data_IF_440380958114
#
_entry.id   IF_440380958114
#
_cell.length_a   1.000
_cell.length_b   1.000
_cell.length_c   1.000
_cell.angle_alpha   90.00
_cell.angle_beta   90.00
_cell.angle_gamma   90.00
#
_symmetry.space_group_name_H-M   'P 1'
#
loop_
_entity.id
_entity.type
_entity.pdbx_description
1 polymer ?
#
# COMPACT_ATOMS: atom_id res chain seq x y z
N UNK A 1 -13.33 17.29 -42.48
CA UNK A 1 -14.16 16.39 -43.53
C UNK A 1 -14.10 15.37 -42.83
N UNK A 2 -15.13 14.49 -42.75
CA UNK A 2 -15.64 13.07 -41.97
C UNK A 2 -16.20 13.28 -41.14
N UNK A 3 -17.25 13.06 -40.68
CA UNK A 3 -18.70 12.47 -41.03
C UNK A 3 -19.15 11.37 -40.12
N UNK A 4 -19.38 11.77 -38.70
CA UNK A 4 -21.14 11.51 -38.12
C UNK A 4 -21.39 9.70 -38.28
N UNK A 5 -21.52 8.67 -37.75
CA UNK A 5 -22.95 7.80 -37.68
C UNK A 5 -23.00 7.90 -36.42
N UNK A 6 -24.47 8.13 -35.97
CA UNK A 6 -25.16 7.51 -35.12
C UNK A 6 -26.01 6.42 -35.55
N UNK A 7 -26.17 5.42 -34.85
CA UNK A 7 -27.14 4.48 -34.96
C UNK A 7 -27.62 4.21 -32.98
N UNK A 8 -28.23 4.89 -32.90
CA UNK A 8 -29.87 4.30 -32.56
C UNK A 8 -30.45 3.11 -32.30
N UNK A 9 -31.43 3.70 -30.49
CA UNK A 9 -32.48 2.60 -30.17
C UNK A 9 -32.66 1.07 -30.35
N UNK A 10 -32.77 0.66 -29.02
CA UNK A 10 -34.06 -0.41 -28.94
C UNK A 10 -34.53 -0.31 -27.92
N UNK A 11 -35.86 0.06 -27.50
CA UNK A 11 -36.37 -0.33 -26.31
C UNK A 11 -36.54 -1.48 -26.23
N UNK A 12 -36.85 -2.15 -25.22
CA UNK A 12 -36.98 -3.17 -24.57
C UNK A 12 -37.65 -3.04 -23.31
N UNK A 13 -39.00 -2.92 -23.15
CA UNK A 13 -40.01 -2.76 -22.16
C UNK A 13 -40.34 -4.50 -22.02
N UNK A 14 -40.48 -5.12 -20.37
CA UNK A 14 -40.83 -5.88 -20.15
C UNK A 14 -41.56 -5.98 -18.57
N UNK A 15 -42.47 -6.12 -18.65
CA UNK A 15 -43.23 -5.70 -17.15
C UNK A 15 -43.11 -6.73 -16.35
N UNK A 16 -43.40 -6.72 -14.95
CA UNK A 16 -44.32 -7.30 -14.25
C UNK A 16 -43.03 -8.47 -13.42
N UNK A 17 -43.26 -8.44 -11.80
CA UNK A 17 -44.47 -9.13 -10.99
C UNK A 17 -43.39 -8.69 -9.80
N UNK A 18 -44.85 -8.45 -8.85
CA UNK A 18 -44.43 -7.63 -7.28
C UNK A 18 -44.80 -9.47 -6.52
N UNK A 19 -43.45 -9.21 -6.01
CA UNK A 19 -43.51 -10.61 -4.78
C UNK A 19 -43.42 -9.71 -3.61
N UNK A 20 -44.36 -9.44 -2.44
CA UNK A 20 -43.70 -9.49 -0.88
C UNK A 20 -44.02 -10.60 -0.46
N UNK A 21 -42.37 -10.46 -0.47
CA UNK A 21 -42.41 -11.52 1.10
C UNK A 21 -41.38 -10.60 2.04
N UNK A 22 -42.95 -10.71 2.98
CA UNK A 22 -42.34 -10.22 4.29
C UNK A 22 -41.56 -11.00 5.12
N UNK A 23 -40.08 -10.81 5.18
CA UNK A 23 -38.94 -11.86 5.95
C UNK A 23 -39.02 -10.98 7.07
N UNK A 24 -39.34 -11.45 8.57
CA UNK A 24 -39.06 -11.56 9.57
C UNK A 24 -37.71 -11.02 9.68
N UNK A 25 -36.69 -10.21 9.78
CA UNK A 25 -35.60 -10.51 10.38
C UNK A 25 -35.26 -10.30 11.97
N UNK A 26 -34.67 -11.77 12.44
CA UNK A 26 -34.64 -11.44 13.88
C UNK A 26 -33.43 -10.39 13.56
N UNK A 27 -33.35 -9.01 14.89
CA UNK A 27 -32.20 -8.53 15.26
C UNK A 27 -30.87 -9.28 15.93
N UNK A 28 -30.24 -9.61 15.41
CA UNK A 28 -29.15 -9.66 15.85
C UNK A 28 -28.57 -8.76 16.81
N UNK A 29 -28.45 -9.08 17.78
CA UNK A 29 -27.32 -7.83 18.82
C UNK A 29 -26.26 -7.87 18.07
N UNK A 30 -25.71 -6.98 17.66
CA UNK A 30 -24.08 -6.77 17.33
C UNK A 30 -23.21 -6.20 18.45
N UNK A 31 -23.28 -7.80 19.14
CA UNK A 31 -21.50 -7.77 20.28
C UNK A 31 -20.34 -6.72 19.92
N UNK A 32 -20.13 -6.01 20.29
CA UNK A 32 -18.91 -5.02 20.34
C UNK A 32 -17.62 -6.15 20.50
N UNK A 33 -16.99 -5.68 19.90
CA UNK A 33 -15.55 -6.85 19.57
C UNK A 33 -14.65 -6.15 20.77
N UNK A 34 -14.41 -7.26 22.09
CA UNK A 34 -13.65 -7.24 23.01
C UNK A 34 -12.57 -6.77 22.37
N UNK A 35 -11.67 -6.05 22.57
CA UNK A 35 -10.02 -5.98 22.76
C UNK A 35 -8.84 -7.04 23.09
N UNK A 36 -9.03 -8.19 21.97
CA UNK A 36 -8.40 -9.43 22.66
C UNK A 36 -8.13 -10.29 21.96
N UNK A 37 -7.09 -10.76 20.86
CA UNK A 37 -6.78 -12.03 19.97
C UNK A 37 -7.03 -11.70 18.83
N UNK A 38 -5.83 -10.55 18.26
CA UNK A 38 -5.00 -11.04 16.70
C UNK A 38 -4.65 -11.81 16.33
N UNK A 39 -4.81 -12.77 16.10
CA UNK A 39 -4.79 -14.24 15.69
C UNK A 39 -4.78 -13.70 14.16
N UNK A 40 -3.52 -13.68 13.51
CA UNK A 40 -3.10 -13.85 11.93
C UNK A 40 -4.10 -14.78 11.00
N UNK A 41 -3.26 -14.04 9.94
CA UNK A 41 -3.35 -13.89 8.69
C UNK A 41 -4.77 -13.86 8.10
N UNK A 42 -4.96 -13.00 7.83
CA UNK A 42 -5.66 -12.03 6.53
C UNK A 42 -4.84 -10.93 6.27
N UNK A 43 -4.08 -10.67 5.11
CA UNK A 43 -3.38 -9.15 4.74
C UNK A 43 -4.42 -8.11 5.72
N UNK A 44 -3.61 -7.70 6.69
CA UNK A 44 -3.80 -6.73 7.98
C UNK A 44 -4.34 -5.39 7.03
N UNK A 45 -5.46 -5.62 6.99
CA UNK A 45 -6.12 -4.38 6.04
C UNK A 45 -5.54 -3.07 6.66
N UNK A 46 -5.08 -2.15 5.97
CA UNK A 46 -4.33 -0.67 6.34
C UNK A 46 -5.32 0.06 7.08
N UNK A 47 -5.10 0.95 8.23
CA UNK A 47 -5.86 1.76 8.41
C UNK A 47 -5.13 3.28 8.39
N UNK A 48 -5.86 4.38 8.66
CA UNK A 48 -5.37 5.78 8.89
C UNK A 48 -4.96 5.73 10.17
N UNK A 49 -3.94 6.71 10.21
CA UNK A 49 -3.73 7.11 11.58
C UNK A 49 -2.34 8.65 11.22
N UNK A 50 -2.75 9.21 12.64
CA UNK A 50 -1.98 10.20 12.55
C UNK A 50 -0.88 10.57 12.75
N UNK A 51 -0.15 9.04 12.98
CA UNK A 51 1.15 9.03 13.40
C UNK A 51 1.38 7.34 12.98
N UNK A 52 2.96 6.52 12.41
CA UNK A 52 3.20 5.44 12.04
C UNK A 52 3.62 5.10 13.39
N UNK A 53 2.61 3.52 14.17
CA UNK A 53 3.13 2.80 14.65
C UNK A 53 4.28 1.95 14.61
N UNK A 54 4.97 1.68 15.42
CA UNK A 54 6.42 0.75 15.90
C UNK A 54 5.88 -0.27 14.85
N UNK A 55 6.47 -0.82 13.97
CA UNK A 55 6.53 -2.32 13.58
C UNK A 55 5.70 -1.93 11.98
N UNK A 56 5.16 -0.97 11.51
CA UNK A 56 4.12 -0.27 11.20
C UNK A 56 5.15 0.22 9.49
N UNK A 57 4.43 0.50 8.43
CA UNK A 57 4.73 0.95 7.36
C UNK A 57 3.82 1.96 7.16
N UNK A 58 3.63 3.05 6.31
CA UNK A 58 2.93 3.27 5.73
C UNK A 58 3.03 3.30 3.86
N UNK A 59 1.51 3.46 3.20
CA UNK A 59 1.99 3.71 1.84
C UNK A 59 1.45 4.60 0.89
N UNK A 60 1.10 5.80 1.54
CA UNK A 60 0.17 6.46 1.54
C UNK A 60 -0.21 8.09 2.39
N UNK A 61 -0.17 8.98 2.23
CA UNK A 61 -0.34 10.24 3.20
C UNK A 61 -1.51 11.34 2.38
N UNK A 62 -2.16 11.76 3.44
CA UNK A 62 -3.42 12.91 3.07
C UNK A 62 -2.85 14.27 3.99
N UNK A 63 -3.62 15.15 3.68
CA UNK A 63 -3.39 16.33 4.80
C UNK A 63 -4.65 16.25 5.52
N UNK A 64 -5.02 16.20 6.74
CA UNK A 64 -6.54 16.44 7.37
C UNK A 64 -6.37 17.51 8.71
N UNK A 65 -7.45 17.65 8.86
CA UNK A 65 -7.58 18.49 10.69
C UNK A 65 -7.89 17.61 11.48
N UNK A 66 -8.11 16.07 11.13
CA UNK A 66 -8.39 15.31 12.05
C UNK A 66 -7.40 14.94 13.42
N UNK A 67 -5.77 15.31 12.98
CA UNK A 67 -4.63 15.51 13.51
C UNK A 67 -4.13 15.86 14.68
N UNK A 68 -5.15 16.87 15.28
CA UNK A 68 -4.44 18.20 16.28
C UNK A 68 -5.43 18.97 16.19
N UNK A 69 -5.15 20.10 17.04
CA UNK A 69 -5.94 21.49 17.34
C UNK A 69 -5.75 22.71 16.45
N UNK A 70 -5.13 22.21 15.67
CA UNK A 70 -4.71 23.37 14.71
C UNK A 70 -4.03 23.13 13.13
N UNK A 71 -4.17 23.47 12.52
CA UNK A 71 -4.25 23.32 11.32
C UNK A 71 -4.20 21.80 10.27
N UNK A 72 -3.74 21.69 8.95
CA UNK A 72 -3.72 20.45 8.46
C UNK A 72 -2.36 19.97 8.67
N UNK A 73 -2.39 18.68 9.29
CA UNK A 73 -1.25 17.60 9.53
C UNK A 73 -1.26 16.58 8.75
N UNK A 74 -0.22 15.93 9.13
CA UNK A 74 0.25 14.50 7.40
C UNK A 74 -1.25 13.65 7.91
N UNK A 75 -1.50 12.56 7.27
CA UNK A 75 -2.39 11.52 7.87
C UNK A 75 -1.91 10.06 7.13
N UNK A 76 -1.52 9.06 7.83
CA UNK A 76 -1.01 8.14 7.19
C UNK A 76 -1.79 7.26 7.03
N UNK A 77 -1.83 6.26 6.19
CA UNK A 77 -2.17 4.70 5.38
C UNK A 77 -1.31 4.16 6.29
N UNK A 78 -1.41 3.16 6.91
CA UNK A 78 -0.17 2.50 7.82
C UNK A 78 -1.27 0.80 7.61
N UNK A 79 0.12 0.27 7.18
CA UNK A 79 -0.02 -0.89 7.49
C UNK A 79 1.52 -2.03 7.96
N UNK A 80 1.21 -3.40 8.09
CA UNK A 80 2.27 -4.06 8.62
C UNK A 80 3.31 -4.25 7.34
N UNK A 81 3.99 -4.50 7.18
CA UNK A 81 5.55 -4.35 6.14
C UNK A 81 5.48 -5.77 5.77
N UNK A 82 5.24 -5.80 4.58
CA UNK A 82 5.37 -7.23 3.95
C UNK A 82 5.97 -7.47 2.33
N UNK A 83 6.47 -8.14 1.92
CA UNK A 83 7.35 -8.51 0.53
C UNK A 83 5.89 -8.29 -0.63
N UNK A 84 7.06 -7.63 -1.08
CA UNK A 84 5.60 -7.05 -2.66
C UNK A 84 5.54 -5.70 -2.39
N UNK A 85 5.61 -5.18 -0.82
CA UNK A 85 4.08 -4.07 -0.70
C UNK A 85 5.40 -2.83 -1.22
N UNK A 86 4.79 -2.09 -1.90
CA UNK A 86 5.04 -0.65 -1.99
C UNK A 86 5.06 0.44 -0.89
N UNK A 87 5.57 0.87 -0.42
CA UNK A 87 5.88 1.58 1.12
C UNK A 87 6.48 2.74 1.02
N UNK A 88 5.96 3.83 1.96
CA UNK A 88 6.81 5.26 1.64
C UNK A 88 8.12 5.10 2.71
N UNK A 89 8.03 4.20 3.42
CA UNK A 89 9.09 3.18 4.66
C UNK A 89 9.89 2.00 4.67
N UNK A 90 10.89 2.11 4.58
CA UNK A 90 11.53 0.61 4.97
C UNK A 90 11.64 -0.12 6.36
N UNK A 91 10.53 -0.82 6.58
CA UNK A 91 10.43 -1.60 7.94
C UNK A 91 11.53 -2.63 8.24
N UNK A 92 11.94 -2.45 9.80
CA UNK A 92 12.88 -3.09 10.36
C UNK A 92 12.81 -4.85 9.56
N UNK A 93 13.78 -5.47 9.45
CA UNK A 93 13.48 -7.25 8.72
C UNK A 93 13.46 -7.28 6.92
N UNK A 94 12.99 -5.82 6.46
CA UNK A 94 12.75 -5.64 5.10
C UNK A 94 14.22 -4.74 4.63
N UNK A 95 14.20 -5.44 3.33
CA UNK A 95 14.93 -4.23 1.75
C UNK A 95 14.27 -4.10 1.22
N UNK A 96 14.32 -3.48 -0.19
CA UNK A 96 14.29 -3.49 -1.13
C UNK A 96 14.69 -3.36 -2.40
N UNK A 97 13.77 -3.80 -3.28
CA UNK A 97 14.32 -4.16 -4.66
C UNK A 97 14.17 -3.10 -6.26
N UNK A 98 13.02 -2.18 -5.82
CA UNK A 98 12.92 -1.22 -6.67
C UNK A 98 12.61 0.21 -5.71
N UNK A 99 12.65 1.08 -6.68
CA UNK A 99 12.24 2.39 -6.07
C UNK A 99 11.53 3.13 -7.22
N UNK A 100 10.35 4.27 -6.34
CA UNK A 100 9.60 5.10 -7.46
C UNK A 100 9.39 6.59 -7.14
N UNK A 101 9.35 7.06 -7.30
CA UNK A 101 8.82 9.26 -7.41
C UNK A 101 7.47 8.58 -7.28
N UNK A 102 6.81 9.29 -6.00
CA UNK A 102 5.32 9.87 -5.88
C UNK A 102 4.84 10.79 -5.13
N UNK A 103 3.85 11.11 -5.22
CA UNK A 103 2.88 11.74 -4.44
C UNK A 103 2.82 11.28 -3.59
N UNK A 104 2.50 10.11 -3.46
CA UNK A 104 1.68 9.48 -2.13
C UNK A 104 2.18 9.51 -0.78
N UNK A 105 3.84 9.14 -0.95
CA UNK A 105 4.56 9.48 0.62
C UNK A 105 5.10 11.13 0.68
N UNK A 106 4.02 11.98 0.12
CA UNK A 106 4.63 13.30 0.20
C UNK A 106 3.99 13.81 1.82
N UNK A 107 4.87 14.19 2.98
CA UNK A 107 4.36 14.76 3.79
C UNK A 107 3.92 16.54 4.21
N UNK A 108 4.10 17.17 2.63
CA UNK A 108 4.06 18.67 3.01
C UNK A 108 4.89 19.13 1.11
N UNK A 109 4.19 18.01 0.37
CA UNK A 109 4.08 18.56 -1.26
C UNK A 109 5.53 17.93 -1.58
N UNK A 110 5.14 18.04 -2.90
CA UNK A 110 6.60 17.40 -3.40
C UNK A 110 6.61 15.86 -3.34
N UNK A 111 7.79 15.36 -4.52
CA UNK A 111 7.85 13.80 -4.75
C UNK A 111 8.86 13.28 -3.55
N UNK A 112 7.97 12.34 -3.44
CA UNK A 112 9.06 10.93 -2.21
C UNK A 112 8.86 10.08 -3.03
N UNK A 113 10.31 9.21 -2.38
CA UNK A 113 10.40 7.84 -2.81
C UNK A 113 9.72 6.95 -2.07
N UNK A 114 9.06 5.88 -3.08
CA UNK A 114 8.55 5.00 -2.33
C UNK A 114 9.34 3.01 -2.90
N UNK A 115 9.58 2.74 -2.20
CA UNK A 115 9.77 1.35 -1.87
C UNK A 115 9.27 -0.04 -2.31
N UNK A 116 9.76 -0.86 -3.18
CA UNK A 116 9.20 -2.32 -3.41
C UNK A 116 9.87 -3.07 -1.92
N UNK A 117 9.47 -3.20 -1.13
CA UNK A 117 9.88 -3.73 -0.02
C UNK A 117 9.93 -5.60 -0.47
N UNK A 118 11.22 -6.03 0.14
CA UNK A 118 11.14 -7.65 -0.26
C UNK A 118 11.67 -8.17 1.33
N UNK A 119 11.41 -8.92 1.63
CA UNK A 119 11.64 -9.85 2.68
C UNK A 119 13.67 -10.70 2.20
N UNK A 120 14.23 -10.33 3.06
CA UNK A 120 15.86 -10.72 2.68
C UNK A 120 16.02 -12.09 2.32
N UNK A 121 16.27 -12.58 1.84
CA UNK A 121 16.94 -13.80 1.38
C UNK A 121 18.03 -14.39 0.19
N UNK A 122 18.82 -15.33 0.33
CA UNK A 122 19.78 -15.44 -0.57
C UNK A 122 19.85 -15.80 -2.11
N UNK A 123 19.91 -15.44 -2.97
CA UNK A 123 19.43 -15.29 -3.99
C UNK A 123 18.67 -13.74 -4.70
N UNK A 124 18.16 -12.91 -3.80
CA UNK A 124 17.23 -11.68 -4.20
C UNK A 124 18.34 -10.92 -4.43
N UNK A 125 17.78 -10.15 -5.78
CA UNK A 125 18.37 -8.56 -6.34
C UNK A 125 17.91 -7.58 -5.16
N UNK A 126 18.77 -6.70 -4.35
CA UNK A 126 18.37 -5.69 -3.43
C UNK A 126 19.19 -4.75 -3.64
N UNK A 127 18.83 -3.14 -3.04
CA UNK A 127 19.28 -1.99 -3.03
C UNK A 127 19.50 -1.92 -2.40
N UNK A 128 19.79 -2.69 -1.11
CA UNK A 128 20.66 -2.46 0.37
C UNK A 128 21.01 -4.20 0.58
N UNK A 129 21.93 -3.89 1.53
CA UNK A 129 22.76 -5.41 2.18
C UNK A 129 22.09 -5.41 3.59
N UNK A 130 20.87 -5.77 4.09
CA UNK A 130 20.48 -6.12 5.59
C UNK A 130 21.11 -6.46 6.31
N UNK A 131 21.16 -6.29 7.37
CA UNK A 131 21.86 -7.35 8.49
C UNK A 131 21.62 -9.22 8.45
N UNK A 132 22.77 -9.72 8.59
CA UNK A 132 22.88 -10.96 8.65
C UNK A 132 22.81 -11.44 6.97
N UNK A 133 22.80 -10.47 6.16
CA UNK A 133 23.35 -10.79 4.53
C UNK A 133 24.63 -10.51 4.07
N UNK A 134 25.23 -10.70 3.37
CA UNK A 134 26.47 -10.25 2.79
C UNK A 134 26.31 -10.17 0.86
N UNK A 135 26.91 -10.07 0.06
CA UNK A 135 26.64 -10.48 -1.38
C UNK A 135 27.52 -11.02 -2.64
N UNK A 136 26.87 -11.73 -3.48
CA UNK A 136 28.21 -12.62 -3.88
C UNK A 136 27.97 -11.86 -5.42
N UNK A 137 27.26 -10.84 -5.80
CA UNK A 137 27.53 -9.89 -7.19
C UNK A 137 26.88 -8.44 -6.93
N UNK A 138 26.92 -7.19 -8.07
CA UNK A 138 26.66 -6.48 -7.98
C UNK A 138 26.37 -5.89 -8.95
N UNK A 139 24.88 -5.15 -9.75
CA UNK A 139 25.03 -4.27 -11.16
C UNK A 139 24.40 -2.94 -10.39
N UNK A 140 24.90 -1.93 -11.50
CA UNK A 140 24.42 -0.80 -11.65
C UNK A 140 22.96 -1.12 -12.45
N UNK A 141 21.98 -0.13 -11.78
CA UNK A 141 20.48 -0.31 -11.99
C UNK A 141 20.06 1.16 -12.08
N UNK A 142 18.72 1.39 -12.65
CA UNK A 142 17.63 2.63 -12.14
C UNK A 142 16.78 2.02 -11.05
N UNK A 143 16.81 1.10 -10.94
CA UNK A 143 15.61 0.40 -10.05
C UNK A 143 15.55 1.17 -8.37
N UNK A 144 17.11 0.99 -8.10
CA UNK A 144 17.25 1.97 -6.83
C UNK A 144 17.81 3.16 -6.69
N UNK A 145 17.29 3.74 -7.53
CA UNK A 145 17.47 5.13 -7.44
C UNK A 145 16.68 5.82 -6.96
N UNK A 146 16.74 7.43 -6.36
CA UNK A 146 16.13 7.70 -5.39
C UNK A 146 16.00 9.21 -5.74
N UNK A 147 16.90 9.59 -6.62
CA UNK A 147 17.14 11.09 -7.26
C UNK A 147 17.72 11.07 -8.69
N UNK A 148 17.38 9.67 -9.61
CA UNK A 148 17.92 9.97 -10.55
C UNK A 148 18.89 9.30 -10.90
N UNK A 149 19.55 8.98 -11.80
CA UNK A 149 21.34 7.99 -12.17
C UNK A 149 21.21 6.82 -11.48
N UNK A 150 22.12 5.87 -11.81
CA UNK A 150 22.09 4.62 -11.63
C UNK A 150 22.49 4.30 -10.32
N UNK A 151 22.36 2.97 -10.00
CA UNK A 151 22.87 2.84 -8.31
C UNK A 151 23.23 1.41 -8.26
N UNK A 152 23.71 1.04 -7.06
CA UNK A 152 24.24 -0.66 -6.69
C UNK A 152 23.33 -1.55 -6.48
N UNK A 153 22.83 -2.21 -7.14
CA UNK A 153 22.06 -3.31 -6.64
C UNK A 153 22.95 -4.79 -6.53
N UNK A 154 22.41 -5.75 -5.38
CA UNK A 154 23.61 -6.09 -4.44
C UNK A 154 22.44 -8.05 -4.89
N UNK A 155 23.51 -8.83 -5.41
CA UNK A 155 22.98 -10.03 -4.87
C UNK A 155 22.97 -10.97 -3.80
N UNK A 156 21.94 -10.88 -2.98
CA UNK A 156 22.20 -11.41 -1.56
C UNK A 156 22.34 -13.12 -1.16
N UNK A 157 23.31 -12.87 -0.40
CA UNK A 157 23.69 -14.29 0.35
C UNK A 157 23.13 -14.12 1.80
N UNK A 158 22.55 -15.29 2.69
CA UNK A 158 23.14 -14.90 3.57
C UNK A 158 23.89 -15.85 4.34
N UNK A 159 24.54 -15.38 5.65
CA UNK A 159 25.57 -15.71 6.31
C UNK A 159 25.48 -17.41 6.96
#
# INVERSE_FOLDING_TARGET
>A
MIRSKLRTLLLGAGSAAVMLATALVPATASASPVPGDRDAAGAAAGFWACTVPPGYTFTSTQQTLNCGDSGFRTYYFVQPPADGLWACTVGDGFTYSSTQNTLDCSTGGGFRTKYLLRTPKTGLWACTVPSGFTYTSTQSTLDCSTSGGFRTKYLLRAF
#
